data_IF_574472965933
#
_entry.id   IF_574472965933
#
_cell.length_a   1.000
_cell.length_b   1.000
_cell.length_c   1.000
_cell.angle_alpha   90.00
_cell.angle_beta   90.00
_cell.angle_gamma   90.00
#
_symmetry.space_group_name_H-M   'P 1'
#
loop_
_entity.id
_entity.type
_entity.pdbx_description
1 polymer ?
#
# COMPACT_ATOMS: atom_id res chain seq x y z
N UNK A 1 25.16 4.61 -4.97
CA UNK A 1 23.87 5.12 -3.83
C UNK A 1 23.84 5.29 -2.89
N UNK A 2 23.19 5.66 -2.02
CA UNK A 2 23.54 6.11 -0.25
C UNK A 2 22.40 5.07 0.14
N UNK A 3 23.14 4.69 1.51
CA UNK A 3 22.61 3.85 2.26
C UNK A 3 21.61 5.05 3.21
N UNK A 4 20.30 4.28 3.33
CA UNK A 4 19.36 4.95 3.77
C UNK A 4 19.18 5.46 5.50
N UNK A 5 20.16 4.58 5.86
CA UNK A 5 20.41 5.08 7.43
C UNK A 5 21.85 5.64 7.52
N UNK A 6 23.05 5.75 7.09
CA UNK A 6 23.86 5.91 7.49
C UNK A 6 24.61 6.68 6.41
N UNK A 7 24.01 7.06 5.10
CA UNK A 7 24.20 8.00 3.88
C UNK A 7 25.88 7.58 2.90
N UNK A 8 26.59 6.05 3.81
CA UNK A 8 27.94 5.82 3.08
C UNK A 8 27.09 5.59 1.38
N UNK A 9 28.16 5.21 0.50
CA UNK A 9 28.18 4.86 -0.83
C UNK A 9 27.65 3.41 -0.38
N UNK A 10 27.18 2.82 -1.09
CA UNK A 10 26.55 1.58 -1.62
C UNK A 10 26.16 1.21 -2.51
N UNK A 11 26.54 -0.06 -3.10
CA UNK A 11 26.34 -0.62 -4.71
C UNK A 11 24.95 -1.82 -4.54
N UNK A 12 24.67 -2.16 -2.57
CA UNK A 12 23.41 -2.58 -2.56
C UNK A 12 22.13 -2.70 -3.00
N UNK A 13 21.00 -2.74 -3.62
CA UNK A 13 19.86 -2.18 -3.77
C UNK A 13 18.60 -3.02 -3.08
N UNK A 14 17.45 -3.05 -3.10
CA UNK A 14 16.80 -4.15 -2.37
C UNK A 14 14.83 -3.58 -3.12
N UNK A 15 14.52 -4.70 -3.39
CA UNK A 15 12.82 -3.92 -3.90
C UNK A 15 12.37 -4.84 -2.48
N UNK A 16 11.35 -3.65 -1.93
CA UNK A 16 10.31 -3.93 -0.73
C UNK A 16 9.21 -3.59 -1.00
N UNK A 17 8.01 -4.24 -0.36
CA UNK A 17 6.60 -3.78 -0.78
C UNK A 17 6.45 -3.15 0.52
N UNK A 18 6.09 -1.64 0.17
CA UNK A 18 6.11 -0.90 1.36
C UNK A 18 4.35 -0.27 1.07
N UNK A 19 3.60 -1.04 1.88
CA UNK A 19 2.28 -0.59 2.02
C UNK A 19 1.26 -0.79 0.63
N UNK A 20 1.91 -2.00 0.18
CA UNK A 20 0.97 -2.36 -0.79
C UNK A 20 1.92 -1.54 -2.81
N UNK A 21 2.93 -1.03 -2.13
CA UNK A 21 3.73 -0.44 -3.31
C UNK A 21 5.03 -0.87 -3.35
N UNK A 22 5.47 -1.49 -4.38
CA UNK A 22 7.05 -1.93 -4.63
C UNK A 22 8.17 -0.33 -4.20
N UNK A 23 9.03 -0.26 -3.19
CA UNK A 23 10.08 1.00 -3.11
C UNK A 23 11.04 0.29 -3.96
N UNK A 24 12.17 0.74 -3.87
CA UNK A 24 13.74 -0.20 -4.38
C UNK A 24 14.58 1.14 -2.32
N UNK A 25 14.95 0.41 -2.04
CA UNK A 25 15.69 1.15 -1.06
C UNK A 25 17.34 0.39 -0.66
N UNK A 26 17.93 1.32 -0.17
CA UNK A 26 19.67 0.91 -0.49
C UNK A 26 20.27 0.91 0.96
N UNK A 27 20.47 -0.12 1.66
CA UNK A 27 21.24 -0.16 2.41
C UNK A 27 22.54 -0.71 2.71
N UNK A 28 24.03 0.02 3.59
CA UNK A 28 24.89 -0.69 3.72
C UNK A 28 24.70 -1.71 4.41
N UNK A 29 25.77 -3.15 4.26
CA UNK A 29 25.72 -4.36 4.46
C UNK A 29 25.54 -4.57 6.71
N UNK A 30 25.70 -3.20 7.08
CA UNK A 30 25.97 -2.87 8.47
C UNK A 30 24.86 -2.46 8.71
N UNK A 31 24.13 -1.80 8.65
CA UNK A 31 23.12 -1.14 8.66
C UNK A 31 21.80 -1.66 8.29
N UNK A 32 21.62 -2.84 7.26
CA UNK A 32 21.06 -3.68 7.04
C UNK A 32 20.44 -5.16 7.87
N UNK A 33 21.98 -4.94 8.71
CA UNK A 33 21.79 -6.32 9.77
C UNK A 33 21.41 -5.31 10.87
N UNK A 34 21.26 -4.41 11.46
CA UNK A 34 21.03 -3.61 12.04
C UNK A 34 19.46 -3.79 12.09
N UNK A 35 19.09 -2.95 10.85
CA UNK A 35 18.01 -2.92 11.05
C UNK A 35 16.98 -4.20 10.83
N UNK A 36 17.82 -5.46 10.57
CA UNK A 36 16.94 -6.39 11.02
C UNK A 36 17.29 -6.99 12.09
N UNK A 37 17.66 -6.66 13.12
CA UNK A 37 18.15 -7.10 14.11
C UNK A 37 17.19 -6.15 15.13
N UNK A 38 16.29 -5.32 14.80
CA UNK A 38 15.53 -4.17 15.42
C UNK A 38 14.34 -4.86 14.93
N UNK A 39 14.33 -5.57 13.62
CA UNK A 39 13.01 -6.17 13.74
C UNK A 39 12.52 -7.21 14.42
N UNK A 40 11.03 -6.52 14.66
CA UNK A 40 10.03 -7.87 15.41
C UNK A 40 10.37 -9.15 15.09
N UNK A 41 10.85 -10.24 15.80
CA UNK A 41 10.51 -11.75 14.78
C UNK A 41 9.76 -11.75 14.37
N UNK A 42 9.43 -13.12 13.55
CA UNK A 42 8.28 -12.94 12.97
C UNK A 42 8.01 -14.03 14.02
N UNK A 43 7.96 -14.86 15.01
CA UNK A 43 7.27 -15.47 15.85
C UNK A 43 6.47 -14.21 16.94
N UNK A 44 6.71 -13.50 17.14
CA UNK A 44 5.94 -12.57 18.28
C UNK A 44 5.37 -11.24 17.31
N UNK A 45 5.39 -11.32 15.65
CA UNK A 45 4.28 -10.54 15.00
C UNK A 45 3.00 -11.62 15.15
N UNK A 46 2.17 -11.08 15.79
CA UNK A 46 0.50 -12.20 15.76
C UNK A 46 0.51 -12.59 14.97
N UNK A 47 0.54 -14.06 14.14
CA UNK A 47 -0.05 -14.27 13.31
C UNK A 47 -1.12 -13.93 12.96
N UNK A 48 -1.74 -12.99 11.64
CA UNK A 48 -2.99 -12.41 11.50
C UNK A 48 -4.31 -13.39 11.59
N UNK A 49 -5.33 -12.50 12.87
CA UNK A 49 -5.77 -13.43 14.12
C UNK A 49 -6.59 -14.02 13.15
N UNK A 50 -6.74 -15.49 13.74
CA UNK A 50 -7.64 -16.65 12.66
C UNK A 50 -9.19 -15.61 12.88
N UNK A 51 -9.44 -14.60 13.71
CA UNK A 51 -10.64 -13.35 13.58
C UNK A 51 -10.43 -12.86 12.54
N UNK A 52 -9.55 -12.27 11.44
CA UNK A 52 -9.65 -12.02 10.75
C UNK A 52 -9.38 -12.44 9.06
N UNK A 53 -9.11 -13.72 9.57
CA UNK A 53 -9.35 -15.03 8.59
C UNK A 53 -10.97 -15.43 8.47
N UNK A 54 -11.84 -15.54 10.11
CA UNK A 54 -13.25 -15.72 10.23
C UNK A 54 -14.41 -14.86 9.84
N UNK A 55 -13.68 -13.31 9.41
CA UNK A 55 -14.89 -12.59 8.73
C UNK A 55 -14.44 -12.82 7.23
N UNK A 56 -14.36 -14.34 6.43
CA UNK A 56 -15.15 -14.42 5.07
C UNK A 56 -16.43 -13.74 5.11
N UNK A 57 -17.06 -13.04 5.78
CA UNK A 57 -18.66 -12.66 5.31
C UNK A 57 -18.48 -11.35 4.61
N UNK A 58 -18.79 -11.57 3.33
CA UNK A 58 -18.97 -10.70 2.48
C UNK A 58 -18.42 -9.34 2.70
N UNK A 59 -17.36 -9.21 3.07
CA UNK A 59 -17.04 -7.63 2.61
C UNK A 59 -17.25 -7.37 1.22
N UNK A 60 -18.20 -6.62 1.21
CA UNK A 60 -19.14 -5.83 -0.03
C UNK A 60 -17.79 -5.08 -0.62
N UNK A 61 -17.55 -4.72 -1.57
CA UNK A 61 -16.18 -3.98 -2.00
C UNK A 61 -15.99 -2.57 -1.43
N UNK A 62 -16.91 -2.05 -0.90
CA UNK A 62 -16.95 -1.15 0.40
C UNK A 62 -15.68 -1.32 0.93
N UNK A 63 -16.15 -2.17 2.35
CA UNK A 63 -15.34 -3.09 3.04
C UNK A 63 -13.88 -2.74 3.07
N UNK A 64 -13.40 -3.55 2.00
CA UNK A 64 -11.51 -3.43 1.78
C UNK A 64 -11.24 -2.23 1.08
N UNK A 65 -12.18 -1.63 0.47
CA UNK A 65 -11.26 -0.18 -0.06
C UNK A 65 -11.48 0.71 0.89
N UNK A 66 -12.45 0.94 1.72
CA UNK A 66 -12.55 1.76 3.09
C UNK A 66 -11.15 1.55 4.04
N UNK A 67 -10.76 0.33 4.08
CA UNK A 67 -9.86 0.19 4.98
C UNK A 67 -8.36 0.50 4.33
N UNK A 68 -8.28 0.04 3.12
CA UNK A 68 -7.28 0.64 2.30
C UNK A 68 -6.96 2.06 1.54
N UNK A 69 -7.92 2.67 1.94
CA UNK A 69 -7.88 4.14 1.31
C UNK A 69 -8.09 4.69 2.35
N UNK A 70 -9.41 4.64 2.74
CA UNK A 70 -9.39 5.93 3.90
C UNK A 70 -9.10 5.95 5.46
N UNK A 71 -8.79 4.90 5.85
CA UNK A 71 -8.46 3.85 7.29
C UNK A 71 -7.07 5.14 7.20
N UNK A 72 -6.27 4.65 6.50
CA UNK A 72 -4.46 5.32 6.56
C UNK A 72 -4.53 6.77 6.72
N UNK A 73 -5.93 7.65 6.36
CA UNK A 73 -5.89 8.94 6.27
C UNK A 73 -6.60 9.49 7.41
N UNK A 74 -7.38 8.60 8.09
CA UNK A 74 -8.03 8.66 9.48
C UNK A 74 -7.15 8.90 10.58
N UNK A 75 -6.19 7.81 10.24
CA UNK A 75 -4.85 7.52 11.30
C UNK A 75 -3.99 8.55 10.96
N UNK A 76 -3.48 8.64 10.19
CA UNK A 76 -2.97 9.99 10.21
C UNK A 76 -3.16 11.51 11.00
N UNK A 77 -4.38 11.62 10.23
CA UNK A 77 -5.29 12.98 10.79
C UNK A 77 -5.31 13.30 12.40
N UNK A 78 -5.69 11.79 12.75
CA UNK A 78 -5.71 11.54 14.24
C UNK A 78 -4.19 11.26 15.05
N UNK A 79 -3.23 11.41 14.43
CA UNK A 79 -1.65 11.40 15.16
C UNK A 79 -1.34 12.50 14.53
N UNK A 80 -1.12 13.02 13.68
CA UNK A 80 -0.46 14.41 13.32
C UNK A 80 -1.73 15.74 12.86
N UNK A 81 -2.74 15.57 13.36
CA UNK A 81 -4.10 16.57 13.27
C UNK A 81 -4.18 16.63 11.68
N UNK A 82 -4.88 17.47 11.34
CA UNK A 82 -5.10 18.14 9.72
C UNK A 82 -4.09 18.68 9.15
N UNK A 83 -3.43 17.24 8.76
CA UNK A 83 -1.99 17.37 7.70
C UNK A 83 -1.90 17.89 5.85
N UNK A 84 -3.12 17.82 5.84
CA UNK A 84 -3.22 17.93 4.51
C UNK A 84 -4.31 19.29 4.22
N UNK A 85 -4.32 19.75 2.69
CA UNK A 85 -5.35 20.59 2.39
C UNK A 85 -6.11 19.31 1.67
N UNK A 86 -7.84 20.09 1.75
CA UNK A 86 -8.82 19.20 1.03
C UNK A 86 -8.36 18.39 -0.22
N UNK A 87 -7.86 19.39 -1.16
CA UNK A 87 -7.10 19.42 -2.62
C UNK A 87 -6.42 17.50 -2.14
N UNK A 88 -5.38 17.81 -1.41
CA UNK A 88 -3.81 17.22 -1.27
C UNK A 88 -4.49 15.48 -0.82
N UNK A 89 -5.57 15.93 0.49
CA UNK A 89 -6.57 14.76 0.86
C UNK A 89 -7.08 13.51 -0.60
N UNK A 90 -7.49 14.59 -1.61
CA UNK A 90 -8.34 13.79 -2.85
C UNK A 90 -7.52 13.19 -3.33
N UNK A 91 -6.46 14.29 -3.54
CA UNK A 91 -5.05 13.47 -4.41
C UNK A 91 -4.71 12.02 -3.67
N UNK A 92 -4.35 12.08 -2.47
CA UNK A 92 -3.79 10.75 -1.38
C UNK A 92 -5.07 9.73 -1.95
N UNK A 93 -6.15 10.29 -1.55
CA UNK A 93 -7.22 9.19 -1.64
C UNK A 93 -7.09 8.55 -3.24
N UNK A 94 -7.43 9.02 -3.86
CA UNK A 94 -7.29 8.86 -5.44
C UNK A 94 -6.47 8.20 -6.33
N UNK A 95 -4.95 8.40 -5.26
CA UNK A 95 -3.88 7.40 -5.48
C UNK A 95 -4.08 6.21 -5.00
N UNK A 96 -5.14 6.22 -3.64
CA UNK A 96 -5.20 4.79 -3.22
C UNK A 96 -5.96 3.60 -3.64
N UNK A 97 -6.77 4.41 -3.74
CA UNK A 97 -8.35 3.80 -4.64
C UNK A 97 -7.48 3.16 -6.05
N UNK A 98 -6.80 3.99 -6.82
CA UNK A 98 -6.19 3.53 -8.63
C UNK A 98 -5.18 2.06 -7.83
N UNK A 99 -4.40 2.25 -7.04
CA UNK A 99 -3.51 1.30 -6.54
C UNK A 99 -4.05 0.14 -6.05
N UNK A 100 -5.71 0.21 -4.81
CA UNK A 100 -6.19 -0.82 -4.64
C UNK A 100 -7.00 -1.64 -6.37
N UNK A 101 -7.24 -0.53 -7.08
CA UNK A 101 -8.36 -1.02 -8.44
C UNK A 101 -7.16 -1.97 -9.43
N UNK A 102 -5.85 -1.35 -9.53
CA UNK A 102 -4.76 -1.50 -10.38
C UNK A 102 -4.36 -3.59 -9.62
N UNK A 103 -4.38 -3.42 -8.38
CA UNK A 103 -4.46 -4.89 -7.90
C UNK A 103 -5.50 -5.84 -7.85
N UNK A 104 -6.61 -5.52 -7.48
CA UNK A 104 -7.63 -6.19 -8.40
C UNK A 104 -7.73 -5.94 -9.77
N UNK A 105 -7.34 -5.70 -10.59
CA UNK A 105 -7.41 -5.80 -11.97
C UNK A 105 -6.43 -7.19 -11.75
N UNK A 106 -5.27 -7.13 -11.54
CA UNK A 106 -4.05 -8.07 -11.67
C UNK A 106 -4.59 -9.39 -11.35
N UNK A 107 -5.65 -9.04 -10.19
CA UNK A 107 -5.82 -10.47 -9.83
C UNK A 107 -7.17 -10.98 -10.61
N UNK A 108 -7.94 -10.42 -11.28
CA UNK A 108 -8.66 -10.30 -12.34
C UNK A 108 -8.28 -10.87 -13.26
N UNK A 109 -7.53 -10.47 -14.03
CA UNK A 109 -6.39 -10.71 -15.21
C UNK A 109 -5.74 -12.53 -14.91
N UNK A 110 -5.35 -12.31 -13.81
CA UNK A 110 -4.62 -13.62 -13.15
C UNK A 110 -5.63 -14.86 -13.12
N UNK A 111 -7.21 -14.62 -13.03
CA UNK A 111 -8.41 -15.54 -12.81
C UNK A 111 -8.63 -15.70 -14.18
N UNK A 112 -8.19 -14.86 -15.15
CA UNK A 112 -9.01 -14.82 -16.95
C UNK A 112 -10.27 -14.72 -16.45
N UNK A 113 -11.22 -13.64 -15.57
CA UNK A 113 -11.97 -12.88 -15.52
C UNK A 113 -12.39 -11.63 -15.98
N UNK A 114 -11.87 -11.73 -17.55
CA UNK A 114 -11.73 -10.22 -18.58
C UNK A 114 -13.16 -9.59 -17.91
N UNK A 115 -14.26 -10.09 -17.96
CA UNK A 115 -15.41 -9.05 -17.74
C UNK A 115 -15.05 -8.01 -16.65
N UNK A 116 -15.28 -8.50 -15.18
CA UNK A 116 -14.09 -7.81 -14.42
C UNK A 116 -13.06 -7.14 -14.05
N UNK A 117 -12.26 -7.53 -15.19
CA UNK A 117 -10.62 -6.60 -15.58
C UNK A 117 -11.57 -5.30 -16.74
N UNK A 118 -12.35 -5.65 -17.47
CA UNK A 118 -12.58 -4.73 -18.10
C UNK A 118 -13.14 -3.39 -17.57
N UNK A 119 -14.21 -4.02 -16.27
CA UNK A 119 -15.18 -2.94 -15.66
C UNK A 119 -13.81 -1.91 -14.48
N UNK A 120 -13.06 -2.83 -14.02
CA UNK A 120 -11.73 -2.33 -12.99
C UNK A 120 -11.39 -0.73 -14.02
N UNK A 121 -10.48 -1.48 -15.22
CA UNK A 121 -9.89 -0.92 -16.32
C UNK A 121 -10.61 0.38 -16.53
N UNK A 122 -11.74 0.50 -16.69
CA UNK A 122 -12.83 1.77 -16.64
C UNK A 122 -12.96 2.53 -15.40
N UNK A 123 -13.08 1.91 -14.61
CA UNK A 123 -13.04 2.87 -13.14
C UNK A 123 -11.76 3.53 -13.01
N UNK A 124 -10.63 2.68 -13.09
CA UNK A 124 -9.61 3.14 -13.02
C UNK A 124 -8.92 4.80 -13.81
N UNK A 125 -9.69 4.36 -15.37
CA UNK A 125 -9.26 5.46 -16.53
C UNK A 125 -10.77 6.80 -15.61
N UNK A 126 -11.52 6.59 -14.89
CA UNK A 126 -12.49 7.43 -14.83
C UNK A 126 -11.46 8.02 -13.32
N UNK A 127 -11.38 7.66 -12.21
CA UNK A 127 -10.68 8.05 -11.28
C UNK A 127 -9.67 9.42 -11.79
N UNK A 128 -8.36 8.77 -12.97
CA UNK A 128 -7.50 9.24 -13.50
C UNK A 128 -7.76 10.61 -13.77
N UNK A 129 -8.87 10.49 -14.92
CA UNK A 129 -9.40 12.05 -15.56
C UNK A 129 -9.85 12.69 -14.50
N UNK A 130 -9.96 12.69 -13.20
CA UNK A 130 -10.65 13.18 -12.20
C UNK A 130 -9.73 13.98 -12.15
N UNK A 131 -7.99 13.47 -11.57
CA UNK A 131 -7.07 13.71 -10.62
C UNK A 131 -6.23 14.97 -11.37
N UNK A 132 -6.63 14.64 -12.97
CA UNK A 132 -5.96 15.73 -13.70
C UNK A 132 -6.19 17.44 -14.23
N UNK A 133 -7.55 17.78 -13.31
CA UNK A 133 -8.42 18.97 -13.59
C UNK A 133 -7.90 19.64 -12.02
#
# INVERSE_FOLDING_TARGET
MKCLKCGQETSKSYKVDFDGAEKEIAYCQKCLMDVLKESVPLKNTPSPSEDSMRKKRHLSFDGEMVIFVETPLRILEEMFGKIWSDQEKENFENERKITFLERKLNEAIKNEDYRKANRLKQLILQIKNKTVK
#
